data_IF_830952201248
#
_entry.id   IF_830952201248
#
_cell.length_a   1.000
_cell.length_b   1.000
_cell.length_c   1.000
_cell.angle_alpha   90.00
_cell.angle_beta   90.00
_cell.angle_gamma   90.00
#
_symmetry.space_group_name_H-M   'P 1'
#
loop_
_entity.id
_entity.type
_entity.pdbx_description
1 polymer ?
#
# COMPACT_ATOMS: atom_id res chain seq x y z
N UNK A 1 25.63 23.42 12.04
CA UNK A 1 24.77 22.13 12.68
C UNK A 1 23.51 22.70 13.62
N UNK A 2 22.87 23.69 13.68
CA UNK A 2 21.63 24.14 13.60
C UNK A 2 20.45 24.15 12.36
N UNK A 3 21.12 24.17 11.29
CA UNK A 3 20.14 23.67 10.08
C UNK A 3 20.28 22.43 9.44
N UNK A 4 20.80 21.30 10.29
CA UNK A 4 20.65 19.67 10.11
C UNK A 4 19.55 19.28 11.53
N UNK A 5 19.46 20.00 12.35
CA UNK A 5 18.57 19.80 13.26
C UNK A 5 17.22 20.57 12.92
N UNK A 6 16.83 21.34 12.17
CA UNK A 6 15.73 21.47 11.57
C UNK A 6 15.21 20.80 10.50
N UNK A 7 16.05 20.56 9.59
CA UNK A 7 15.90 19.89 8.49
C UNK A 7 15.36 17.97 9.00
N UNK A 8 15.94 17.54 10.35
CA UNK A 8 15.83 16.15 10.80
C UNK A 8 14.36 16.74 11.28
N UNK A 9 14.07 17.73 11.92
CA UNK A 9 12.14 17.86 12.49
C UNK A 9 11.50 17.74 11.74
N UNK A 10 11.95 18.91 10.70
CA UNK A 10 10.62 19.31 9.41
C UNK A 10 10.34 17.41 8.63
N UNK A 11 11.44 16.60 8.54
CA UNK A 11 11.22 15.29 8.05
C UNK A 11 10.60 14.58 8.97
N UNK A 12 10.80 14.32 10.33
CA UNK A 12 9.70 13.20 11.91
C UNK A 12 8.13 13.93 10.77
N UNK A 13 7.85 15.66 11.31
CA UNK A 13 6.58 15.54 11.25
C UNK A 13 6.25 15.12 9.81
N UNK A 14 6.80 15.53 8.30
CA UNK A 14 5.78 15.23 7.08
C UNK A 14 5.94 13.77 7.48
N UNK A 15 6.90 12.86 7.77
CA UNK A 15 6.65 11.42 8.12
C UNK A 15 5.62 10.91 9.28
N UNK A 16 5.37 11.25 10.23
CA UNK A 16 4.29 11.70 11.11
C UNK A 16 2.68 12.04 10.28
N UNK A 17 2.40 12.69 9.51
CA UNK A 17 1.76 13.31 8.12
C UNK A 17 1.46 12.63 7.18
N UNK A 18 2.60 11.99 6.75
CA UNK A 18 2.30 10.56 5.86
C UNK A 18 1.84 9.24 6.44
N UNK A 19 1.88 9.22 7.80
CA UNK A 19 1.36 8.47 8.52
C UNK A 19 0.27 8.88 9.37
N UNK A 20 -0.48 10.14 9.51
CA UNK A 20 -1.32 10.58 9.65
C UNK A 20 -2.42 10.92 7.76
N UNK A 21 -1.76 10.23 6.73
CA UNK A 21 -2.50 9.93 5.64
C UNK A 21 -3.56 9.13 6.41
N UNK A 22 -4.93 9.56 5.97
CA UNK A 22 -5.86 8.65 6.58
C UNK A 22 -5.85 7.73 5.43
N UNK A 23 -5.09 6.31 5.10
CA UNK A 23 -5.32 5.50 4.48
C UNK A 23 -6.90 5.36 5.07
N UNK A 24 -7.95 5.66 3.99
CA UNK A 24 -9.20 5.83 4.31
C UNK A 24 -9.76 4.46 4.42
N UNK A 25 -10.17 4.85 6.17
CA UNK A 25 -10.88 4.36 6.99
C UNK A 25 -11.97 3.65 6.26
N UNK A 26 -11.58 2.34 5.40
CA UNK A 26 -12.27 1.13 5.31
C UNK A 26 -12.45 0.46 6.30
N UNK A 27 -13.84 0.56 7.34
CA UNK A 27 -14.36 -0.72 8.22
C UNK A 27 -13.90 -1.57 8.25
N UNK A 28 -13.79 -1.12 9.83
CA UNK A 28 -13.09 -2.35 10.52
C UNK A 28 -14.08 -3.85 11.14
N UNK A 29 -15.59 -3.37 10.46
CA UNK A 29 -16.75 -4.45 10.85
C UNK A 29 -16.36 -6.03 10.07
N UNK A 30 -16.43 -6.87 10.53
CA UNK A 30 -15.58 -7.90 10.20
C UNK A 30 -16.87 -8.68 9.49
N UNK A 31 -17.03 -9.80 8.59
CA UNK A 31 -17.67 -10.60 7.66
C UNK A 31 -18.69 -11.34 9.17
N UNK A 32 -19.70 -10.67 8.29
CA UNK A 32 -20.89 -11.65 9.44
C UNK A 32 -21.95 -10.94 9.90
N UNK A 33 -20.82 -9.41 10.09
CA UNK A 33 -21.67 -8.29 11.10
C UNK A 33 -22.16 -7.06 10.10
N UNK A 34 -23.10 -6.65 10.78
CA UNK A 34 -24.19 -5.92 9.85
C UNK A 34 -23.64 -4.22 9.13
N UNK A 35 -23.69 -4.20 8.11
CA UNK A 35 -23.37 -2.90 7.29
C UNK A 35 -24.12 -2.07 7.20
N UNK A 36 -24.31 -0.93 8.79
CA UNK A 36 -25.60 -0.16 8.27
C UNK A 36 -25.40 1.10 7.56
N UNK A 37 -24.84 1.40 6.54
CA UNK A 37 -24.88 2.26 5.35
C UNK A 37 -24.77 1.82 4.41
N UNK A 38 -24.97 0.46 4.21
CA UNK A 38 -25.04 -0.14 2.69
C UNK A 38 -24.31 -0.26 1.79
N UNK A 39 -23.19 0.81 2.55
CA UNK A 39 -22.18 0.46 1.79
C UNK A 39 -20.91 -0.36 2.11
N UNK A 40 -19.96 -0.78 0.71
CA UNK A 40 -18.74 -1.74 0.83
C UNK A 40 -17.36 -0.97 1.60
N UNK A 41 -17.56 0.22 1.93
CA UNK A 41 -16.75 0.88 2.34
C UNK A 41 -16.64 0.50 4.11
N UNK A 42 -17.89 0.05 4.46
CA UNK A 42 -17.90 -0.23 6.01
C UNK A 42 -17.36 -1.30 6.59
N UNK A 43 -16.67 -2.48 5.31
CA UNK A 43 -16.49 -3.60 5.70
C UNK A 43 -14.91 -4.22 5.53
N UNK A 44 -14.34 -4.69 6.67
CA UNK A 44 -13.00 -4.95 6.30
C UNK A 44 -12.18 -5.70 5.37
N UNK A 45 -11.25 -4.88 5.02
CA UNK A 45 -10.85 -5.24 3.66
C UNK A 45 -11.29 -5.19 2.35
N UNK A 46 -11.18 -6.80 1.84
CA UNK A 46 -12.08 -6.81 0.36
C UNK A 46 -13.66 -7.23 0.75
N UNK A 47 -14.08 -7.05 1.70
CA UNK A 47 -15.54 -7.73 1.83
C UNK A 47 -16.63 -6.63 1.31
N UNK A 48 -17.50 -7.66 0.82
CA UNK A 48 -18.44 -6.45 -0.33
C UNK A 48 -19.72 -5.98 0.86
N UNK A 49 -20.27 -5.17 1.05
CA UNK A 49 -21.83 -4.99 1.87
C UNK A 49 -22.97 -5.99 0.76
N UNK A 50 -23.28 -6.77 1.42
CA UNK A 50 -24.15 -7.42 0.72
C UNK A 50 -25.18 -7.60 1.88
N UNK A 51 -26.91 -7.35 1.35
CA UNK A 51 -27.57 -8.04 1.98
C UNK A 51 -27.43 -7.34 3.59
N UNK A 52 -27.01 -5.98 3.67
CA UNK A 52 -26.82 -5.20 4.97
C UNK A 52 -25.55 -6.25 6.10
N UNK A 53 -25.22 -6.96 4.99
CA UNK A 53 -23.90 -7.88 5.99
C UNK A 53 -22.71 -7.41 5.12
N UNK A 54 -21.98 -7.91 5.91
CA UNK A 54 -20.22 -7.82 5.40
C UNK A 54 -19.74 -9.64 4.96
N UNK A 55 -19.83 -9.57 3.63
CA UNK A 55 -19.25 -10.90 3.39
C UNK A 55 -17.61 -11.00 2.69
N UNK A 56 -17.14 -12.11 2.61
CA UNK A 56 -15.92 -12.15 1.74
C UNK A 56 -16.41 -11.87 0.00
N UNK A 57 -15.66 -11.31 -1.10
CA UNK A 57 -15.64 -11.16 -2.38
C UNK A 57 -16.05 -12.63 -2.88
N UNK A 58 -15.08 -13.82 -2.51
CA UNK A 58 -14.74 -14.86 -3.15
C UNK A 58 -15.72 -15.96 -2.40
N UNK A 59 -17.10 -15.43 -2.24
CA UNK A 59 -17.88 -16.47 -1.62
C UNK A 59 -19.55 -15.76 -2.34
N UNK A 60 -19.28 -14.45 -3.05
CA UNK A 60 -20.73 -13.95 -3.70
C UNK A 60 -20.35 -14.70 -4.79
N UNK A 61 -20.17 -15.62 -5.45
CA UNK A 61 -21.00 -16.39 -6.42
C UNK A 61 -22.12 -16.90 -6.51
N UNK A 62 -22.95 -15.30 -7.17
CA UNK A 62 -24.56 -15.73 -7.55
C UNK A 62 -25.29 -15.89 -6.61
N UNK A 63 -25.58 -15.15 -5.34
CA UNK A 63 -27.17 -15.04 -4.91
C UNK A 63 -27.71 -16.38 -4.13
N UNK A 64 -26.36 -17.34 -3.54
CA UNK A 64 -27.19 -18.08 -2.34
C UNK A 64 -26.87 -17.49 -1.04
N UNK A 65 -27.60 -17.35 -0.50
CA UNK A 65 -27.25 -17.33 1.01
C UNK A 65 -27.46 -18.64 1.76
N UNK A 66 -25.75 -18.74 1.96
CA UNK A 66 -25.63 -20.02 2.98
C UNK A 66 -25.47 -19.71 4.19
N UNK A 67 -26.19 -19.26 5.49
CA UNK A 67 -25.32 -19.95 6.80
C UNK A 67 -25.95 -21.16 7.27
N UNK A 68 -25.14 -22.17 7.33
CA UNK A 68 -25.42 -23.13 8.57
C UNK A 68 -25.19 -22.61 10.04
N UNK A 69 -25.67 -21.91 10.92
CA UNK A 69 -25.72 -21.82 12.12
C UNK A 69 -25.97 -22.91 12.69
N UNK A 70 -25.00 -23.41 13.05
CA UNK A 70 -25.59 -24.92 14.14
C UNK A 70 -26.04 -24.72 15.94
N UNK A 71 -26.97 -25.39 15.83
CA UNK A 71 -28.04 -26.06 17.05
C UNK A 71 -28.07 -26.91 16.75
N UNK A 72 -27.22 -27.74 17.95
CA UNK A 72 -27.39 -28.92 17.70
C UNK A 72 -26.86 -29.27 19.72
N UNK A 73 -28.48 -29.11 20.27
CA UNK A 73 -27.95 -29.86 21.92
C UNK A 73 -27.78 -30.79 22.32
N UNK A 74 -26.49 -31.49 22.13
CA UNK A 74 -26.00 -32.63 22.56
C UNK A 74 -25.00 -33.61 21.73
N UNK A 75 -23.84 -32.37 20.79
CA UNK A 75 -23.59 -32.89 20.09
C UNK A 75 -22.43 -31.65 19.27
N UNK A 76 -20.59 -31.95 19.82
CA UNK A 76 -19.12 -31.31 19.12
C UNK A 76 -19.54 -30.68 18.06
N UNK A 77 -19.43 -30.05 17.76
CA UNK A 77 -19.05 -29.68 15.95
C UNK A 77 -17.84 -30.02 15.77
N UNK A 78 -17.78 -30.90 14.94
CA UNK A 78 -16.72 -31.40 13.91
C UNK A 78 -16.76 -30.29 12.38
N UNK A 79 -16.15 -29.90 12.11
CA UNK A 79 -15.36 -29.80 10.89
C UNK A 79 -14.30 -30.80 10.74
N UNK A 80 -14.40 -31.67 10.44
CA UNK A 80 -13.25 -32.89 10.30
C UNK A 80 -13.56 -33.20 8.68
N UNK A 81 -12.43 -33.11 8.02
CA UNK A 81 -12.37 -33.25 6.42
C UNK A 81 -11.29 -34.69 7.08
N UNK A 82 -11.59 -35.80 7.15
CA UNK A 82 -10.42 -36.68 7.41
C UNK A 82 -9.76 -36.95 6.27
N UNK A 83 -8.14 -36.61 5.76
CA UNK A 83 -7.49 -36.93 5.64
C UNK A 83 -6.43 -36.00 4.97
N UNK A 84 -5.67 -35.18 5.86
CA UNK A 84 -4.02 -35.05 5.30
C UNK A 84 -3.81 -34.28 6.49
N UNK A 85 -2.51 -35.05 6.74
CA UNK A 85 -1.56 -34.24 7.94
C UNK A 85 -1.30 -33.01 7.67
N UNK A 86 -1.01 -32.64 9.43
CA UNK A 86 -0.56 -31.05 9.75
C UNK A 86 -0.17 -30.17 8.65
N UNK A 87 -0.95 -29.38 7.81
CA UNK A 87 0.14 -28.47 7.36
C UNK A 87 -0.68 -26.96 8.48
N UNK A 88 0.71 -26.61 9.35
CA UNK A 88 0.30 -24.83 9.49
C UNK A 88 0.51 -24.36 7.85
N UNK A 89 -0.51 -23.91 7.38
CA UNK A 89 -0.72 -22.96 6.12
C UNK A 89 0.29 -22.13 7.06
N UNK A 90 1.97 -21.58 6.27
CA UNK A 90 2.25 -20.26 6.59
C UNK A 90 0.74 -19.47 5.83
N UNK A 91 0.72 -18.54 6.56
CA UNK A 91 0.26 -17.34 6.21
C UNK A 91 1.03 -16.14 5.38
N UNK A 92 0.94 -16.61 4.06
CA UNK A 92 1.98 -15.76 3.77
C UNK A 92 1.99 -13.82 3.84
N UNK A 93 2.98 -13.81 4.78
CA UNK A 93 3.08 -12.28 5.22
C UNK A 93 3.51 -11.11 4.03
N UNK A 94 3.10 -11.81 2.72
CA UNK A 94 3.65 -11.23 1.73
C UNK A 94 1.95 -11.23 1.11
N UNK A 95 0.59 -11.59 1.47
CA UNK A 95 -1.01 -11.80 0.85
C UNK A 95 -0.75 -11.52 -0.52
N UNK A 96 -0.68 -12.48 -1.46
CA UNK A 96 -0.33 -12.47 -2.65
C UNK A 96 -0.64 -13.50 -3.29
N UNK A 97 -1.54 -14.03 -3.96
CA UNK A 97 -2.30 -14.72 -4.21
C UNK A 97 -1.88 -14.98 -6.27
N UNK A 98 -1.30 -14.20 -6.47
CA UNK A 98 -0.86 -14.37 -8.06
C UNK A 98 0.75 -14.06 -8.01
N UNK A 99 1.60 -14.63 -8.88
CA UNK A 99 3.20 -13.87 -9.15
C UNK A 99 2.75 -11.95 -9.65
N UNK A 100 1.74 -11.83 -10.45
CA UNK A 100 1.26 -10.68 -10.64
C UNK A 100 1.12 -9.68 -9.88
N UNK A 101 0.17 -10.57 -9.09
CA UNK A 101 -0.44 -9.11 -7.42
C UNK A 101 1.17 -9.28 -6.68
N UNK A 102 2.06 -9.77 -6.39
CA UNK A 102 3.03 -9.51 -5.97
C UNK A 102 4.31 -8.81 -6.30
N UNK A 103 4.27 -8.51 -7.61
CA UNK A 103 4.99 -7.33 -8.48
C UNK A 103 3.96 -6.17 -8.42
N UNK A 104 2.97 -6.09 -8.12
CA UNK A 104 2.93 -4.67 -8.18
C UNK A 104 2.48 -4.47 -6.59
N UNK A 105 2.46 -5.40 -5.37
CA UNK A 105 3.14 -4.53 -4.43
C UNK A 105 4.12 -3.95 -4.33
N UNK A 106 5.37 -5.07 -4.40
CA UNK A 106 6.76 -4.53 -4.55
C UNK A 106 6.68 -3.63 -5.14
N UNK A 107 6.20 -2.76 -6.71
CA UNK A 107 6.43 -2.39 -7.35
C UNK A 107 6.12 -0.75 -6.84
N UNK A 108 5.04 -1.17 -6.20
CA UNK A 108 4.12 0.48 -5.46
C UNK A 108 5.50 0.52 -4.10
N UNK A 109 5.28 -0.37 -3.34
CA UNK A 109 6.15 -0.06 -2.28
C UNK A 109 7.55 0.47 -2.81
N UNK A 110 8.22 0.20 -3.73
CA UNK A 110 9.32 0.73 -4.46
C UNK A 110 9.33 2.16 -4.59
N UNK A 111 8.15 2.65 -5.46
CA UNK A 111 7.94 3.94 -6.07
C UNK A 111 7.53 4.86 -4.45
N UNK A 112 7.04 4.20 -3.74
CA UNK A 112 6.69 5.40 -2.64
C UNK A 112 7.52 5.84 -1.98
N UNK A 113 8.67 4.39 -1.69
CA UNK A 113 9.95 4.53 -0.54
C UNK A 113 10.82 5.47 -1.47
N UNK A 114 11.03 5.35 -3.14
CA UNK A 114 11.47 6.18 -3.79
C UNK A 114 10.99 7.47 -4.01
N UNK A 115 10.03 8.10 -3.58
CA UNK A 115 10.04 9.07 -3.67
C UNK A 115 9.92 10.09 -2.39
N UNK A 116 9.99 9.61 -1.07
CA UNK A 116 10.43 9.94 0.28
C UNK A 116 11.82 10.30 0.02
N UNK A 117 12.82 9.07 -0.67
CA UNK A 117 14.38 9.70 -0.83
C UNK A 117 14.83 10.40 -1.64
N UNK A 118 13.76 10.56 -2.81
CA UNK A 118 14.01 11.88 -3.83
C UNK A 118 13.52 13.34 -3.16
N UNK A 119 12.68 13.11 -2.28
CA UNK A 119 12.71 14.43 -1.68
C UNK A 119 14.04 14.77 -0.80
N UNK A 120 14.46 13.76 -0.31
CA UNK A 120 15.63 14.44 0.71
C UNK A 120 16.76 14.41 0.07
N UNK A 121 16.95 14.12 -1.17
CA UNK A 121 18.35 14.13 -2.16
C UNK A 121 18.12 15.72 -2.83
N UNK A 122 17.13 15.62 -3.40
CA UNK A 122 16.37 17.18 -3.34
C UNK A 122 16.87 18.52 -2.70
N UNK A 123 16.61 18.27 -1.56
CA UNK A 123 16.35 19.54 -0.73
C UNK A 123 18.18 19.55 -0.52
N UNK A 124 18.72 18.69 -0.30
CA UNK A 124 20.58 18.24 0.36
C UNK A 124 21.40 18.98 -1.01
N UNK A 125 20.68 18.92 -1.97
CA UNK A 125 20.99 19.22 -3.34
C UNK A 125 21.01 20.76 -3.17
N UNK A 126 19.82 21.29 -2.95
CA UNK A 126 19.40 22.97 -2.79
C UNK A 126 20.04 23.24 -1.88
N UNK A 127 20.40 22.82 -0.63
CA UNK A 127 21.36 23.43 0.25
C UNK A 127 22.84 23.38 0.01
N UNK A 128 23.38 22.75 -0.83
CA UNK A 128 24.61 22.20 -1.63
C UNK A 128 24.57 23.73 -2.89
N UNK A 129 23.49 24.04 -3.41
CA UNK A 129 24.00 25.25 -4.35
C UNK A 129 23.78 26.53 -2.99
N UNK A 130 23.30 26.67 -2.50
CA UNK A 130 23.38 27.72 -1.35
C UNK A 130 24.11 28.34 -0.67
N UNK A 131 25.07 27.06 -0.21
CA UNK A 131 26.20 26.86 0.30
C UNK A 131 27.30 27.30 -0.73
N UNK A 132 27.72 26.72 -1.83
CA UNK A 132 28.41 27.28 -2.76
C UNK A 132 29.07 28.17 -3.58
N UNK A 133 28.06 29.58 -2.89
CA UNK A 133 28.24 31.24 -3.12
C UNK A 133 29.12 31.28 -2.97
N UNK A 134 30.20 31.74 -4.15
CA UNK A 134 31.60 32.00 -4.08
C UNK A 134 32.73 31.20 -4.38
N UNK A 135 32.48 29.83 -4.75
CA UNK A 135 33.30 28.35 -5.17
C UNK A 135 32.93 28.10 -6.12
N UNK A 136 33.45 28.20 -7.41
CA UNK A 136 33.31 27.42 -8.73
C UNK A 136 32.96 25.95 -8.51
N UNK A 137 33.93 25.16 -7.80
CA UNK A 137 34.10 23.43 -7.46
C UNK A 137 32.72 23.07 -6.62
N UNK A 138 32.04 23.76 -5.77
CA UNK A 138 31.18 23.65 -5.14
C UNK A 138 30.22 24.09 -6.10
N UNK A 139 29.62 24.40 -6.97
CA UNK A 139 28.47 24.84 -8.05
C UNK A 139 28.53 23.47 -9.16
N UNK A 140 30.03 23.38 -9.42
CA UNK A 140 30.06 22.32 -10.22
C UNK A 140 29.42 20.97 -9.95
N UNK A 141 29.33 20.68 -8.37
CA UNK A 141 29.37 19.46 -7.71
C UNK A 141 27.95 19.72 -7.42
N UNK A 142 27.18 20.53 -7.18
CA UNK A 142 25.63 20.77 -7.20
C UNK A 142 24.93 20.73 -8.84
N UNK A 143 25.82 21.07 -9.47
CA UNK A 143 25.03 20.66 -11.03
C UNK A 143 24.85 19.70 -11.01
N UNK A 144 26.22 18.63 -11.26
CA UNK A 144 26.10 17.49 -11.17
C UNK A 144 24.95 16.50 -10.22
N UNK A 145 25.29 16.95 -9.03
CA UNK A 145 23.87 15.96 -8.13
C UNK A 145 22.37 16.23 -8.46
N UNK A 146 22.40 17.65 -8.79
CA UNK A 146 20.91 17.96 -9.31
C UNK A 146 20.64 17.11 -10.68
N UNK A 147 21.35 17.00 -11.45
CA UNK A 147 21.24 15.99 -12.89
C UNK A 147 20.78 14.84 -12.58
N UNK A 148 21.84 13.94 -11.48
CA UNK A 148 21.96 12.82 -11.11
C UNK A 148 20.75 12.94 -10.03
N UNK A 149 19.67 13.49 -9.61
CA UNK A 149 18.78 13.61 -8.30
C UNK A 149 17.65 14.10 -9.55
N UNK A 150 17.46 14.43 -10.87
CA UNK A 150 16.74 14.65 -11.87
C UNK A 150 16.36 13.17 -12.65
N UNK A 151 17.76 12.80 -12.57
CA UNK A 151 17.28 11.54 -13.79
C UNK A 151 16.92 10.27 -12.92
N UNK A 152 17.35 10.55 -11.27
CA UNK A 152 16.40 9.31 -10.38
C UNK A 152 14.97 10.00 -10.45
N UNK A 153 14.48 11.36 -10.40
CA UNK A 153 12.71 11.30 -9.97
C UNK A 153 12.55 11.04 -11.55
N UNK A 154 12.98 11.25 -12.43
CA UNK A 154 12.57 10.93 -13.80
C UNK A 154 12.33 9.83 -14.27
N UNK A 155 12.95 8.87 -13.65
CA UNK A 155 13.29 7.19 -13.62
C UNK A 155 11.61 6.56 -12.55
N UNK A 156 11.31 7.32 -11.78
CA UNK A 156 10.11 6.91 -10.66
C UNK A 156 9.25 7.12 -11.85
N UNK A 157 9.05 8.57 -11.95
CA UNK A 157 7.45 8.48 -12.88
C UNK A 157 7.42 8.14 -14.18
N UNK A 158 8.99 8.13 -14.34
CA UNK A 158 8.72 6.56 -15.95
C UNK A 158 8.37 5.28 -15.64
N UNK A 159 8.51 4.89 -14.70
CA UNK A 159 8.12 3.78 -13.97
C UNK A 159 6.39 3.44 -13.57
N UNK A 160 5.84 4.52 -13.35
CA UNK A 160 4.30 4.68 -12.51
C UNK A 160 3.71 4.87 -13.90
N UNK A 161 4.05 6.20 -14.79
CA UNK A 161 3.50 5.99 -16.48
C UNK A 161 3.67 5.17 -16.72
N UNK A 162 4.69 3.91 -16.90
CA UNK A 162 4.46 2.95 -18.31
C UNK A 162 3.40 1.83 -17.50
N UNK A 163 3.76 1.57 -15.78
CA UNK A 163 2.65 0.93 -15.42
C UNK A 163 1.05 1.41 -15.17
N UNK A 164 1.01 2.47 -15.57
CA UNK A 164 -0.99 2.79 -16.09
C UNK A 164 -1.13 2.49 -17.04
N UNK A 165 0.01 2.81 -18.15
CA UNK A 165 -0.54 3.01 -19.65
C UNK A 165 -0.74 1.28 -20.16
N UNK A 166 0.19 0.25 -19.14
CA UNK A 166 -0.28 -1.03 -19.41
C UNK A 166 -1.76 -1.60 -18.70
N UNK A 167 -1.95 -0.75 -17.46
CA UNK A 167 -2.99 -1.34 -17.12
C UNK A 167 -4.10 -1.00 -17.99
N UNK A 168 -4.59 0.16 -18.33
CA UNK A 168 -5.44 0.71 -19.19
C UNK A 168 -5.35 0.08 -20.42
N UNK A 169 -4.38 -0.45 -21.27
CA UNK A 169 -4.54 -1.07 -22.43
C UNK A 169 -5.13 -2.28 -21.96
N UNK A 170 -4.96 -2.71 -21.04
CA UNK A 170 -5.59 -4.53 -20.02
C UNK A 170 -7.28 -4.17 -20.07
N UNK A 171 -7.18 -3.04 -19.46
CA UNK A 171 -9.12 -2.79 -19.10
C UNK A 171 -9.98 -2.09 -20.34
N UNK A 172 -9.23 -1.64 -21.13
CA UNK A 172 -10.00 -1.10 -22.26
C UNK A 172 -10.13 -1.95 -23.90
N UNK A 173 -9.34 -3.60 -23.03
CA UNK A 173 -10.05 -4.88 -23.84
C UNK A 173 -11.28 -6.05 -23.25
#
# INVERSE_FOLDING_TARGET
MILTRKILSMFFILFLFLSIAPVAHAGNIPVGSACPSGSSLDCEGTSLCVNNICQHASDVTNGTYGFPQTTNPGGVPQVTNPGTPGTSALNNPLNSSTLTDLLNKVLTYVVQLGAIFLTIMLVYVGFLFVSARGNEEGIKKARSALLWTVVGGLLLLGAKALSDVITATVQGL
#
